data_IF_159087776205
#
_entry.id   IF_159087776205
#
_cell.length_a   1.000
_cell.length_b   1.000
_cell.length_c   1.000
_cell.angle_alpha   90.00
_cell.angle_beta   90.00
_cell.angle_gamma   90.00
#
_symmetry.space_group_name_H-M   'P 1'
#
loop_
_entity.id
_entity.type
_entity.pdbx_description
1 polymer ?
#
# COMPACT_ATOMS: atom_id res chain seq x y z
N UNK A 1 27.01 -14.71 -14.50
CA UNK A 1 27.28 -13.73 -12.99
C UNK A 1 27.17 -14.52 -12.00
N UNK A 2 28.58 -14.25 -11.10
CA UNK A 2 28.59 -15.12 -9.57
C UNK A 2 27.64 -14.36 -8.77
N UNK A 3 27.04 -15.10 -7.96
CA UNK A 3 26.02 -14.86 -6.85
C UNK A 3 26.65 -14.09 -5.81
N UNK A 4 26.53 -12.95 -5.33
CA UNK A 4 27.17 -12.79 -4.32
C UNK A 4 26.76 -13.28 -2.98
N UNK A 5 27.78 -13.53 -2.04
CA UNK A 5 27.92 -14.60 -0.84
C UNK A 5 26.92 -13.81 0.25
N UNK A 6 25.84 -15.26 1.01
CA UNK A 6 25.23 -14.30 1.40
C UNK A 6 25.69 -13.87 2.66
N UNK A 7 26.66 -13.79 3.52
CA UNK A 7 27.18 -12.99 4.29
C UNK A 7 27.55 -11.26 3.94
N UNK A 8 28.17 -11.23 2.95
CA UNK A 8 28.27 -10.11 2.39
C UNK A 8 26.81 -9.19 2.03
N UNK A 9 26.02 -10.06 1.41
CA UNK A 9 24.52 -9.57 0.97
C UNK A 9 23.90 -8.50 2.56
N UNK A 10 23.62 -10.10 3.16
CA UNK A 10 23.47 -9.85 4.59
C UNK A 10 24.27 -8.09 5.43
N UNK A 11 25.36 -8.41 5.15
CA UNK A 11 26.39 -6.62 5.67
C UNK A 11 25.86 -5.58 4.93
N UNK A 12 25.97 -6.40 3.25
CA UNK A 12 25.18 -4.72 2.90
C UNK A 12 23.79 -4.24 3.16
N UNK A 13 23.04 -5.14 3.16
CA UNK A 13 21.44 -5.10 3.87
C UNK A 13 21.59 -4.35 5.30
N UNK A 14 22.13 -4.55 5.97
CA UNK A 14 22.16 -4.09 7.51
C UNK A 14 23.20 -2.78 6.63
N UNK A 15 23.92 -1.95 6.17
CA UNK A 15 24.49 -0.80 6.14
C UNK A 15 23.33 0.23 5.74
N UNK A 16 22.37 -0.23 4.24
CA UNK A 16 21.65 0.56 3.63
C UNK A 16 20.47 0.47 4.74
N UNK A 17 20.24 -0.56 5.93
CA UNK A 17 18.93 -0.05 6.73
C UNK A 17 19.54 0.97 8.07
N UNK A 18 20.94 0.89 8.49
CA UNK A 18 21.42 1.90 9.05
C UNK A 18 21.31 2.75 8.62
N UNK A 19 21.61 3.18 7.61
CA UNK A 19 21.86 4.72 6.61
C UNK A 19 20.09 5.03 6.16
N UNK A 20 19.57 4.00 6.27
CA UNK A 20 17.87 4.49 5.80
C UNK A 20 17.36 5.08 7.73
N UNK A 21 17.94 4.59 8.46
CA UNK A 21 17.46 5.10 10.17
C UNK A 21 17.78 6.16 10.26
N UNK A 22 19.06 6.46 9.96
CA UNK A 22 19.48 8.05 10.06
C UNK A 22 18.78 9.67 9.50
N UNK A 23 18.27 10.44 10.47
CA UNK A 23 17.35 11.25 10.12
C UNK A 23 18.42 12.19 8.94
N UNK A 24 18.07 13.03 7.96
CA UNK A 24 18.47 13.68 7.06
C UNK A 24 19.42 12.94 5.91
N UNK A 25 19.18 11.87 5.46
CA UNK A 25 20.41 11.13 4.54
C UNK A 25 20.08 11.33 3.37
N UNK A 26 20.67 12.41 2.32
CA UNK A 26 20.67 12.58 1.22
C UNK A 26 21.12 11.51 0.08
N UNK A 27 21.08 10.51 0.92
CA UNK A 27 20.87 8.90 0.04
C UNK A 27 19.91 8.42 0.07
N UNK A 28 18.81 8.97 0.91
CA UNK A 28 17.52 7.84 1.03
C UNK A 28 16.89 7.19 -0.09
N UNK A 29 16.76 8.00 -1.01
CA UNK A 29 16.19 7.13 -2.14
C UNK A 29 17.06 5.94 -2.98
N UNK A 30 18.18 6.60 -3.40
CA UNK A 30 19.73 5.24 -3.77
C UNK A 30 19.52 4.48 -2.68
N UNK A 31 19.59 4.46 -1.16
CA UNK A 31 19.85 3.48 -0.69
C UNK A 31 18.17 2.53 -0.50
N UNK A 32 17.15 3.23 -0.33
CA UNK A 32 15.96 2.42 -0.36
C UNK A 32 15.93 1.69 -2.11
N UNK A 33 16.20 2.12 -3.10
CA UNK A 33 16.14 1.06 -4.32
C UNK A 33 16.87 0.29 -3.85
N UNK A 34 18.34 0.26 -3.40
CA UNK A 34 19.00 -0.81 -3.00
C UNK A 34 18.60 -1.54 -2.07
N UNK A 35 18.42 -1.15 -1.08
CA UNK A 35 17.64 -2.33 0.24
C UNK A 35 16.29 -2.68 -0.14
N UNK A 36 15.13 -2.29 -1.69
CA UNK A 36 14.36 -3.13 -1.94
C UNK A 36 14.72 -4.21 -3.16
N UNK A 37 15.83 -3.74 -4.02
CA UNK A 37 16.08 -4.89 -4.69
C UNK A 37 16.99 -6.08 -4.04
N UNK A 38 17.56 -5.64 -3.10
CA UNK A 38 18.15 -6.72 -2.43
C UNK A 38 16.89 -7.76 -1.48
N UNK A 39 16.11 -6.92 -1.33
CA UNK A 39 14.87 -8.25 -0.78
C UNK A 39 14.44 -9.40 -1.73
N UNK A 40 14.63 -8.69 -2.78
CA UNK A 40 14.47 -9.47 -4.05
C UNK A 40 15.37 -11.10 -4.41
N UNK A 41 16.30 -10.64 -3.46
CA UNK A 41 17.20 -12.25 -3.09
C UNK A 41 16.52 -13.02 -2.37
N UNK A 42 16.55 -14.47 -2.76
CA UNK A 42 16.11 -15.65 -2.19
C UNK A 42 16.96 -16.08 -0.95
N UNK A 43 16.07 -15.51 0.40
CA UNK A 43 16.63 -15.93 1.63
C UNK A 43 17.25 -15.35 3.00
N UNK A 44 16.31 -14.00 2.71
CA UNK A 44 16.69 -13.06 4.09
C UNK A 44 15.44 -12.53 4.52
N UNK A 45 15.07 -13.74 5.62
CA UNK A 45 13.71 -13.44 6.18
C UNK A 45 14.51 -12.45 7.78
N UNK A 46 15.52 -12.41 8.23
CA UNK A 46 15.54 -11.14 8.75
C UNK A 46 15.71 -10.01 8.29
N UNK A 47 16.21 -9.52 6.89
CA UNK A 47 16.53 -8.31 6.34
C UNK A 47 14.73 -7.96 6.42
N UNK A 48 13.84 -8.61 5.91
CA UNK A 48 12.43 -8.22 5.41
C UNK A 48 12.12 -7.92 6.98
N UNK A 49 12.20 -8.56 7.98
CA UNK A 49 11.99 -8.10 9.19
C UNK A 49 11.94 -6.45 9.44
N UNK A 50 13.68 -6.14 9.23
CA UNK A 50 14.05 -5.10 9.38
C UNK A 50 13.54 -4.13 8.54
N UNK A 51 13.19 -4.22 6.99
CA UNK A 51 12.46 -3.88 5.88
C UNK A 51 11.35 -3.29 6.56
N UNK A 52 10.32 -3.86 7.10
CA UNK A 52 9.18 -4.04 7.86
C UNK A 52 8.66 -2.90 9.05
N UNK A 53 10.05 -2.87 9.28
CA UNK A 53 10.11 -1.66 10.49
C UNK A 53 10.40 -0.50 9.72
N UNK A 54 10.79 -0.22 8.37
CA UNK A 54 11.61 0.98 8.09
C UNK A 54 10.83 1.60 7.23
N UNK A 55 9.58 0.41 6.42
CA UNK A 55 8.69 0.87 5.44
C UNK A 55 7.81 1.72 5.87
N UNK A 56 7.41 1.77 7.16
CA UNK A 56 6.38 2.89 7.58
C UNK A 56 6.82 3.94 7.62
N UNK A 57 7.78 4.39 8.21
CA UNK A 57 8.71 5.49 7.86
C UNK A 57 8.57 6.70 6.69
N UNK A 58 8.87 5.95 5.42
CA UNK A 58 8.93 6.15 3.97
C UNK A 58 7.91 6.13 3.32
N UNK A 59 6.82 5.54 3.95
CA UNK A 59 5.51 5.75 3.14
C UNK A 59 5.10 6.88 3.78
N UNK A 60 5.67 7.28 4.87
CA UNK A 60 5.21 8.87 5.36
C UNK A 60 6.12 9.73 4.86
N UNK A 61 6.75 9.66 3.64
CA UNK A 61 7.95 10.08 3.69
C UNK A 61 7.13 11.50 2.58
N UNK A 62 7.95 12.95 3.02
CA UNK A 62 7.81 14.04 1.77
C UNK A 62 7.88 14.10 0.72
N UNK A 63 9.15 13.01 0.65
CA UNK A 63 10.11 12.95 -0.62
C UNK A 63 9.27 12.53 -1.30
N UNK A 64 8.89 13.05 -2.90
CA UNK A 64 8.06 12.88 -3.67
C UNK A 64 8.17 11.68 -4.19
N UNK A 65 7.45 10.64 -4.81
CA UNK A 65 7.74 9.30 -5.22
C UNK A 65 8.19 8.47 -4.21
N UNK A 66 8.58 8.27 -2.99
CA UNK A 66 9.30 7.91 -2.20
C UNK A 66 8.21 6.62 -1.95
N UNK A 67 6.90 7.21 -1.38
CA UNK A 67 6.21 6.22 -1.01
C UNK A 67 5.25 5.01 -2.22
N UNK A 68 5.07 5.80 -3.37
CA UNK A 68 5.20 4.65 -4.72
C UNK A 68 6.20 3.94 -4.58
N UNK A 69 7.20 4.51 -4.59
CA UNK A 69 8.96 3.52 -4.51
C UNK A 69 8.15 2.22 -3.30
N UNK A 70 8.51 2.37 -2.25
CA UNK A 70 8.31 1.57 -0.97
C UNK A 70 6.61 0.98 -1.46
N UNK A 71 5.59 1.39 -1.99
CA UNK A 71 4.71 0.38 -2.20
C UNK A 71 4.64 -0.43 -3.65
N UNK A 72 5.51 0.03 -4.32
CA UNK A 72 5.85 -1.06 -5.78
C UNK A 72 6.50 -2.00 -4.65
N UNK A 73 7.87 -1.87 -3.92
CA UNK A 73 8.55 -2.99 -2.91
C UNK A 73 7.19 -3.68 -2.02
N UNK A 74 6.42 -3.38 -1.85
CA UNK A 74 5.14 -4.23 -0.82
C UNK A 74 4.42 -4.75 -2.00
N UNK A 75 3.98 -4.94 -2.98
CA UNK A 75 3.32 -5.32 -4.05
C UNK A 75 4.26 -6.47 -4.47
N UNK A 76 5.44 -6.72 -4.77
CA UNK A 76 6.36 -7.26 -4.94
C UNK A 76 6.22 -8.63 -3.42
N UNK A 77 6.27 -7.98 -2.51
CA UNK A 77 6.21 -9.04 -1.24
C UNK A 77 5.08 -9.25 -1.25
N UNK A 78 3.85 -8.84 -1.65
CA UNK A 78 2.47 -9.74 -1.43
C UNK A 78 2.18 -10.45 -2.63
N UNK A 79 3.22 -10.33 -3.64
CA UNK A 79 2.65 -11.56 -4.31
C UNK A 79 3.77 -12.95 -4.49
N UNK A 80 4.73 -12.92 -3.18
CA UNK A 80 5.60 -13.94 -2.93
C UNK A 80 5.49 -14.69 -1.81
N UNK A 81 4.85 -16.12 -2.08
CA UNK A 81 4.52 -16.51 -0.78
C UNK A 81 5.14 -16.89 1.05
N UNK A 82 6.68 -16.39 0.82
CA UNK A 82 7.07 -16.69 1.95
C UNK A 82 7.42 -15.33 2.58
N UNK A 83 6.90 -14.07 2.01
CA UNK A 83 6.47 -12.81 2.37
C UNK A 83 5.48 -12.11 2.63
N UNK A 84 4.27 -12.29 1.53
CA UNK A 84 2.98 -12.17 1.22
C UNK A 84 2.35 -11.61 3.05
N UNK A 85 2.14 -12.51 3.48
CA UNK A 85 1.37 -12.49 4.89
C UNK A 85 2.50 -11.54 5.74
N UNK A 86 3.16 -11.66 5.78
CA UNK A 86 4.55 -10.60 7.03
C UNK A 86 4.04 -9.34 6.39
N UNK A 87 3.60 -9.03 4.95
CA UNK A 87 3.65 -7.42 5.07
C UNK A 87 2.07 -7.29 5.15
N UNK A 88 1.53 -7.86 5.60
CA UNK A 88 -0.06 -6.85 6.58
C UNK A 88 0.04 -6.45 7.00
N UNK A 89 1.18 -6.25 8.44
CA UNK A 89 1.52 -5.28 9.24
C UNK A 89 1.81 -3.94 8.82
N UNK A 90 1.57 -3.96 7.51
CA UNK A 90 1.58 -2.76 7.16
C UNK A 90 -0.05 -2.04 6.28
N UNK A 91 -0.28 -2.78 6.29
CA UNK A 91 -2.03 -2.46 5.76
C UNK A 91 -2.80 -1.11 6.46
N UNK A 92 -2.16 -0.60 7.46
CA UNK A 92 -2.70 0.95 8.32
C UNK A 92 -2.36 1.42 7.11
N UNK A 93 -0.52 2.11 7.16
CA UNK A 93 0.62 2.87 6.57
C UNK A 93 -0.12 2.99 5.09
N UNK A 94 -0.61 1.70 4.11
CA UNK A 94 -0.64 1.93 2.96
C UNK A 94 -2.62 2.37 2.84
N UNK A 95 -3.16 2.09 3.63
CA UNK A 95 -4.62 2.71 3.82
C UNK A 95 -4.55 4.07 3.81
N UNK A 96 -3.86 4.90 4.25
CA UNK A 96 -3.20 6.48 4.49
C UNK A 96 -2.54 7.22 3.11
N UNK A 97 -2.13 5.72 2.34
CA UNK A 97 -1.49 6.52 1.27
C UNK A 97 -2.94 7.16 0.10
N UNK A 98 -3.83 6.43 0.03
CA UNK A 98 -5.20 6.94 -0.58
C UNK A 98 -5.82 8.43 -0.34
N UNK A 99 -5.23 9.00 0.81
CA UNK A 99 -5.26 9.99 1.08
C UNK A 99 -4.70 11.44 0.99
N UNK A 100 -3.32 11.09 0.79
CA UNK A 100 -2.24 11.42 0.25
C UNK A 100 -1.58 12.53 -0.68
N UNK A 101 -1.27 13.44 -0.61
CA UNK A 101 -1.00 14.11 -1.82
C UNK A 101 -0.14 14.13 -2.62
N UNK A 102 0.18 12.47 -2.70
CA UNK A 102 1.46 12.22 -3.96
C UNK A 102 0.08 11.22 -4.84
N UNK A 103 -0.22 11.77 -5.69
CA UNK A 103 -1.42 11.17 -6.87
C UNK A 103 -0.53 9.38 -7.70
N UNK A 104 0.76 9.34 -7.15
CA UNK A 104 1.50 8.45 -7.79
C UNK A 104 1.68 6.96 -6.67
N UNK A 105 1.58 7.76 -5.30
CA UNK A 105 1.24 7.01 -4.05
C UNK A 105 -0.32 6.14 -4.17
N UNK A 106 -1.09 7.44 -4.34
CA UNK A 106 -2.54 6.83 -4.20
C UNK A 106 -2.92 5.78 -5.05
N UNK A 107 -2.32 5.93 -6.51
CA UNK A 107 -2.22 5.17 -7.59
C UNK A 107 -1.73 3.31 -6.96
N UNK A 108 -0.47 3.90 -6.75
CA UNK A 108 0.32 2.32 -6.11
C UNK A 108 -0.05 1.79 -4.99
N UNK A 109 -1.06 2.66 -4.06
CA UNK A 109 -1.88 1.97 -2.92
C UNK A 109 -3.18 0.80 -2.95
N UNK A 110 -3.53 0.91 -4.63
CA UNK A 110 -5.02 0.54 -5.01
C UNK A 110 -4.33 -0.96 -5.43
N UNK A 111 -3.31 -1.37 -6.13
CA UNK A 111 -2.97 -3.04 -6.02
C UNK A 111 -2.61 -3.53 -5.17
N UNK A 112 -1.62 -2.94 -4.31
CA UNK A 112 -1.09 -3.43 -2.86
C UNK A 112 -2.41 -3.65 -2.13
N UNK A 113 -3.19 -2.98 -1.28
CA UNK A 113 -4.63 -2.95 -0.90
C UNK A 113 -5.74 -4.40 -1.38
N UNK A 114 -5.19 -3.83 -2.63
CA UNK A 114 -6.48 -4.89 -3.44
C UNK A 114 -5.71 -6.73 -3.18
N UNK A 115 -4.51 -6.88 -3.18
CA UNK A 115 -3.33 -8.08 -2.70
C UNK A 115 -3.91 -8.28 -0.91
N UNK A 116 -3.56 -7.41 -0.59
CA UNK A 116 -3.81 -7.59 0.77
C UNK A 116 -5.26 -8.04 1.67
N UNK A 117 -6.31 -7.69 0.82
CA UNK A 117 -7.59 -8.12 0.89
C UNK A 117 -7.67 -9.47 0.63
N UNK A 118 -7.27 -9.76 -0.48
CA UNK A 118 -6.89 -11.49 -1.52
C UNK A 118 -6.14 -12.15 0.01
N UNK A 119 -5.24 -11.55 0.63
CA UNK A 119 -4.70 -12.56 1.28
C UNK A 119 -5.74 -12.50 2.93
N UNK A 120 -6.41 -11.76 3.70
CA UNK A 120 -6.99 -11.58 4.34
C UNK A 120 -7.78 -12.62 4.19
N UNK A 121 -8.74 -12.91 3.29
CA UNK A 121 -9.75 -13.74 2.78
C UNK A 121 -10.97 -13.63 3.44
N UNK A 122 -11.43 -12.39 3.82
CA UNK A 122 -12.54 -12.18 4.27
C UNK A 122 -12.37 -11.92 6.21
N UNK A 123 -11.43 -11.98 6.42
CA UNK A 123 -10.77 -11.84 8.18
C UNK A 123 -10.19 -10.79 8.10
N UNK A 124 -10.28 -9.84 7.47
CA UNK A 124 -10.51 -8.47 7.80
C UNK A 124 -11.72 -8.00 8.78
N UNK A 125 -11.16 -7.31 9.77
CA UNK A 125 -12.07 -6.64 11.05
C UNK A 125 -12.90 -5.75 10.08
N UNK A 126 -14.64 -6.15 10.34
CA UNK A 126 -15.39 -4.77 10.29
C UNK A 126 -15.25 -3.80 9.98
N UNK A 127 -14.63 -2.96 11.19
CA UNK A 127 -14.12 -1.56 11.30
C UNK A 127 -13.58 -1.27 10.48
N UNK A 128 -12.17 -2.26 10.49
CA UNK A 128 -10.92 -1.79 9.30
C UNK A 128 -12.18 -1.76 7.77
N UNK A 129 -12.71 -2.42 7.46
CA UNK A 129 -13.22 -2.89 5.92
C UNK A 129 -14.02 -1.41 5.99
N UNK A 130 -14.50 -1.11 7.41
CA UNK A 130 -15.10 0.45 7.07
C UNK A 130 -14.46 1.57 6.97
N UNK A 131 -13.27 1.05 7.52
CA UNK A 131 -12.46 2.49 7.39
C UNK A 131 -11.56 2.64 6.34
N UNK A 132 -11.57 1.64 5.89
CA UNK A 132 -10.98 1.73 4.03
C UNK A 132 -12.08 2.05 3.10
N UNK A 133 -13.29 1.56 3.23
CA UNK A 133 -14.42 2.00 2.28
C UNK A 133 -14.51 3.71 2.58
N UNK A 134 -14.47 4.42 3.35
CA UNK A 134 -14.54 5.33 3.75
C UNK A 134 -13.48 6.15 3.00
N UNK A 135 -12.42 6.17 3.10
CA UNK A 135 -10.86 6.60 2.37
C UNK A 135 -10.76 6.78 0.52
N UNK A 136 -11.70 5.53 0.18
CA UNK A 136 -11.75 5.54 -1.37
C UNK A 136 -12.51 6.19 -2.05
N UNK A 137 -13.85 6.90 -1.87
CA UNK A 137 -14.71 7.64 -2.94
C UNK A 137 -14.11 8.95 -3.23
N UNK A 138 -12.82 9.60 -2.90
CA UNK A 138 -12.16 10.84 -3.27
C UNK A 138 -11.43 10.21 -4.57
N UNK A 139 -11.17 8.90 -4.73
CA UNK A 139 -10.40 8.61 -6.07
C UNK A 139 -11.55 8.28 -7.04
N UNK A 140 -12.50 8.52 -7.04
CA UNK A 140 -13.80 8.30 -7.80
C UNK A 140 -13.35 8.94 -8.83
N UNK A 141 -12.88 10.09 -8.86
CA UNK A 141 -13.13 11.24 -9.63
C UNK A 141 -11.85 11.80 -10.02
N UNK A 142 -10.84 10.83 -10.11
CA UNK A 142 -9.10 10.72 -10.32
C UNK A 142 -9.43 11.13 -11.63
N UNK A 143 -8.08 11.83 -12.49
CA UNK A 143 -7.77 11.60 -13.75
C UNK A 143 -7.86 10.91 -14.31
N UNK A 144 -7.55 9.70 -13.61
CA UNK A 144 -6.81 8.73 -14.50
C UNK A 144 -7.72 7.60 -14.18
N UNK A 145 -8.09 7.13 -15.26
CA UNK A 145 -8.99 6.15 -15.51
C UNK A 145 -9.09 4.88 -14.78
N UNK A 146 -7.61 4.68 -14.68
CA UNK A 146 -7.38 3.41 -14.06
C UNK A 146 -7.45 3.22 -12.54
N UNK A 147 -7.28 4.49 -12.07
CA UNK A 147 -7.51 5.05 -10.60
C UNK A 147 -8.76 4.91 -10.50
N UNK A 148 -9.70 5.55 -11.31
CA UNK A 148 -11.13 5.24 -10.88
C UNK A 148 -11.66 4.07 -10.75
N UNK A 149 -11.46 3.00 -11.71
CA UNK A 149 -11.73 1.82 -11.54
C UNK A 149 -11.12 1.04 -11.10
N UNK A 150 -9.92 1.05 -10.44
CA UNK A 150 -9.53 0.46 -9.39
C UNK A 150 -10.07 0.79 -7.87
N UNK A 151 -10.15 1.78 -7.41
CA UNK A 151 -10.85 2.34 -6.76
C UNK A 151 -12.16 2.16 -6.30
N UNK A 152 -12.78 1.92 -7.29
CA UNK A 152 -14.74 1.42 -7.27
C UNK A 152 -14.52 -0.05 -7.23
N UNK A 153 -13.73 -0.53 -7.98
CA UNK A 153 -13.52 -2.23 -7.70
C UNK A 153 -12.89 -2.43 -6.57
N UNK A 154 -11.91 -1.58 -5.72
CA UNK A 154 -11.55 -2.11 -4.36
C UNK A 154 -12.99 -1.85 -3.57
N UNK A 155 -13.56 -0.80 -3.54
CA UNK A 155 -14.53 -0.28 -2.99
C UNK A 155 -15.84 -1.35 -2.67
N UNK A 156 -16.28 -1.66 -4.03
CA UNK A 156 -16.91 -2.77 -4.33
C UNK A 156 -16.76 -3.91 -3.39
N UNK A 157 -15.45 -4.65 -3.45
CA UNK A 157 -14.73 -5.84 -2.65
C UNK A 157 -15.20 -5.59 -0.96
N UNK A 158 -14.71 -4.20 -0.50
CA UNK A 158 -15.05 -3.99 0.40
C UNK A 158 -16.66 -3.64 1.65
N UNK A 159 -17.29 -3.59 0.46
CA UNK A 159 -18.36 -3.49 0.69
C UNK A 159 -18.71 -4.70 1.19
N UNK A 160 -18.54 -5.84 0.61
CA UNK A 160 -19.00 -7.34 1.33
C UNK A 160 -18.21 -7.69 2.43
N UNK A 161 -17.17 -6.78 2.82
CA UNK A 161 -16.82 -7.34 4.18
C UNK A 161 -17.03 -6.33 5.07
N UNK A 162 -17.96 -5.92 5.25
CA UNK A 162 -18.79 -5.07 6.07
C UNK A 162 -19.89 -5.52 6.74
N UNK A 163 -19.83 -6.29 8.07
CA UNK A 163 -21.20 -6.67 8.94
C UNK A 163 -21.36 -6.21 10.11
N UNK A 164 -22.35 -6.52 10.69
CA UNK A 164 -22.57 -6.43 12.10
C UNK A 164 -23.20 -4.75 12.13
N UNK A 165 -22.87 -4.37 12.95
CA UNK A 165 -22.91 -2.89 13.58
C UNK A 165 -22.53 -1.62 12.43
N UNK A 166 -21.65 -2.00 11.56
CA UNK A 166 -21.26 -1.56 10.52
C UNK A 166 -21.56 -1.12 9.51
N UNK A 167 -22.73 -2.33 9.16
CA UNK A 167 -23.53 -2.11 8.11
C UNK A 167 -24.38 -0.70 7.70
N UNK A 168 -24.58 -0.05 8.89
CA UNK A 168 -25.83 0.89 8.79
C UNK A 168 -24.76 2.59 8.07
N UNK A 169 -23.29 2.58 8.51
CA UNK A 169 -22.70 3.39 8.26
C UNK A 169 -21.77 3.10 6.74
N UNK A 170 -21.74 1.83 6.53
CA UNK A 170 -21.55 1.70 5.05
C UNK A 170 -22.35 1.93 4.31
N UNK A 171 -24.02 1.56 4.58
CA UNK A 171 -24.62 2.37 3.73
C UNK A 171 -24.49 3.57 3.57
N UNK A 172 -24.67 4.56 4.79
CA UNK A 172 -24.13 5.70 4.82
C UNK A 172 -22.84 6.39 3.72
N UNK A 173 -22.00 5.57 3.50
CA UNK A 173 -20.43 5.99 2.93
C UNK A 173 -21.21 5.62 1.26
N UNK A 174 -21.93 4.69 1.05
CA UNK A 174 -22.39 4.72 -0.42
C UNK A 174 -22.97 5.47 -0.94
N UNK A 175 -24.18 5.46 -0.55
CA UNK A 175 -24.67 6.82 -0.78
C UNK A 175 -23.81 8.12 -1.00
N UNK A 176 -23.28 8.65 -0.11
CA UNK A 176 -22.70 9.70 -0.01
C UNK A 176 -21.44 9.55 -0.81
N UNK A 177 -21.01 8.44 -1.03
CA UNK A 177 -19.88 7.73 -2.83
C UNK A 177 -20.55 8.14 -3.87
N UNK A 178 -22.22 7.15 -4.53
CA UNK A 178 -22.57 7.21 -5.21
C UNK A 178 -23.64 8.05 -5.88
N UNK A 179 -23.94 9.02 -4.93
CA UNK A 179 -24.73 10.65 -4.79
C UNK A 179 -24.05 11.33 -6.29
N UNK A 180 -22.66 12.13 -5.81
CA UNK A 180 -22.29 12.91 -7.00
C UNK A 180 -21.90 11.58 -8.46
N UNK A 181 -21.58 10.51 -8.20
CA UNK A 181 -21.24 9.78 -9.52
C UNK A 181 -22.81 10.49 -10.52
N UNK A 182 -23.77 10.11 -9.78
CA UNK A 182 -24.69 9.77 -10.77
C UNK A 182 -25.31 11.09 -11.06
N UNK A 183 -25.16 12.41 -10.13
CA UNK A 183 -25.33 13.59 -10.79
C UNK A 183 -24.07 14.05 -12.08
N UNK A 184 -22.86 13.46 -12.03
CA UNK A 184 -22.08 13.68 -13.03
C UNK A 184 -22.66 12.61 -14.64
N UNK A 185 -23.14 12.03 -14.58
CA UNK A 185 -23.97 10.96 -15.94
C UNK A 185 -25.10 12.04 -16.29
N UNK A 186 -25.74 13.12 -14.76
CA UNK A 186 -27.09 13.89 -16.21
C UNK A 186 -26.69 15.30 -16.30
N UNK A 187 -25.20 15.93 -15.43
CA UNK A 187 -24.74 16.70 -15.96
C UNK A 187 -23.87 16.79 -17.20
N UNK A 188 -24.02 16.06 -18.37
CA UNK A 188 -23.14 15.84 -19.59
C UNK A 188 -23.84 15.94 -20.88
N UNK A 189 -25.09 16.63 -20.35
CA UNK A 189 -25.94 17.19 -21.76
C UNK A 189 -25.34 18.60 -22.55
#
# INVERSE_FOLDING_TARGET
>A
MMKTPRPLRSTIFRHLAELLRMEDSTWEMIAMVFLIEMLDCTSLSEELDCALEIFPMYLQSQCVGMPSLVLRAILRLTERPDTARKTLVLLPYVMEQLQGADSDASAAALPVLGKMLLLLEGKMPSLTALALAEKLPPLFNDELDTVRELSMRLFQKVMGLVVGAEKKKMKKVVWDSLLPLVFHLHDQD
#
